data_IF_689559089526
#
_entry.id   IF_689559089526
#
_cell.length_a   1.000
_cell.length_b   1.000
_cell.length_c   1.000
_cell.angle_alpha   90.00
_cell.angle_beta   90.00
_cell.angle_gamma   90.00
#
_symmetry.space_group_name_H-M   'P 1'
#
loop_
_entity.id
_entity.type
_entity.pdbx_description
1 polymer ?
#
# COMPACT_ATOMS: atom_id res chain seq x y z
N UNK A 1 10.34 16.32 -27.51
CA UNK A 1 9.10 16.97 -27.26
C UNK A 1 8.84 17.18 -26.04
N UNK A 2 8.67 18.32 -25.50
CA UNK A 2 8.60 18.71 -24.04
C UNK A 2 7.33 18.72 -23.34
N UNK A 3 6.97 17.83 -22.43
CA UNK A 3 5.30 17.87 -22.52
C UNK A 3 4.87 19.11 -21.57
N UNK A 4 3.63 18.93 -22.61
CA UNK A 4 3.05 19.85 -21.97
C UNK A 4 2.37 19.96 -20.30
N UNK A 5 2.31 21.15 -19.39
CA UNK A 5 1.85 21.02 -18.27
C UNK A 5 0.54 20.88 -18.20
N UNK A 6 -0.07 20.18 -17.79
CA UNK A 6 -1.60 19.29 -17.41
C UNK A 6 -2.32 21.30 -17.50
N UNK A 7 -2.93 21.00 -18.00
CA UNK A 7 -4.16 22.24 -17.25
C UNK A 7 -4.83 22.40 -16.58
N UNK A 8 -5.29 23.56 -15.67
CA UNK A 8 -5.80 22.98 -14.95
C UNK A 8 -7.40 22.44 -14.47
N UNK A 9 -8.07 22.67 -15.78
CA UNK A 9 -9.29 21.80 -15.77
C UNK A 9 -8.80 20.16 -15.79
N UNK A 10 -7.65 19.78 -16.45
CA UNK A 10 -7.16 17.99 -16.45
C UNK A 10 -6.62 17.28 -15.01
N UNK A 11 -6.01 18.32 -14.23
CA UNK A 11 -5.82 18.47 -12.91
C UNK A 11 -6.70 18.00 -11.92
N UNK A 12 -7.77 18.62 -11.79
CA UNK A 12 -9.06 18.85 -11.43
C UNK A 12 -10.03 17.30 -11.63
N UNK A 13 -10.00 17.46 -12.96
CA UNK A 13 -10.81 16.12 -13.32
C UNK A 13 -9.62 14.97 -12.65
N UNK A 14 -8.77 14.65 -12.59
CA UNK A 14 -8.12 13.82 -11.77
C UNK A 14 -7.67 13.82 -10.78
N UNK A 15 -8.06 14.98 -9.87
CA UNK A 15 -8.38 14.85 -8.56
C UNK A 15 -10.08 14.09 -8.44
N UNK A 16 -10.74 14.52 -8.75
CA UNK A 16 -12.25 14.16 -8.66
C UNK A 16 -12.23 12.95 -8.73
N UNK A 17 -11.96 12.10 -10.53
CA UNK A 17 -11.53 11.00 -10.51
C UNK A 17 -10.99 9.85 -9.42
N UNK A 18 -9.61 10.44 -8.51
CA UNK A 18 -9.35 10.28 -7.89
C UNK A 18 -9.63 9.88 -6.56
N UNK A 19 -10.79 10.73 -6.11
CA UNK A 19 -11.56 10.39 -4.88
C UNK A 19 -12.86 9.94 -5.01
N UNK A 20 -13.62 10.11 -6.24
CA UNK A 20 -14.42 9.23 -6.76
C UNK A 20 -13.74 7.44 -6.82
N UNK A 21 -12.40 7.05 -6.82
CA UNK A 21 -11.98 5.78 -6.87
C UNK A 21 -11.44 5.42 -5.22
N UNK A 22 -11.52 5.95 -4.62
CA UNK A 22 -11.70 6.15 -2.83
C UNK A 22 -12.66 5.38 -2.47
N UNK A 23 -13.61 4.08 -2.64
CA UNK A 23 -14.23 3.75 -2.72
C UNK A 23 -13.88 2.95 -0.90
N UNK A 24 -14.51 3.70 0.34
CA UNK A 24 -13.96 3.62 1.61
C UNK A 24 -14.59 2.24 2.23
N UNK A 25 -16.47 1.72 1.56
CA UNK A 25 -16.67 0.96 2.09
C UNK A 25 -16.52 -0.37 1.74
N UNK A 26 -15.36 -0.92 0.19
CA UNK A 26 -15.22 -1.88 0.08
C UNK A 26 -13.58 -2.58 0.84
N UNK A 27 -13.02 -2.10 1.89
CA UNK A 27 -12.00 -1.92 2.19
C UNK A 27 -12.08 -2.23 3.85
N UNK A 28 -13.00 -2.32 4.26
CA UNK A 28 -13.40 -2.54 5.84
C UNK A 28 -12.75 -1.78 6.86
N UNK A 29 -12.50 -0.24 6.33
CA UNK A 29 -11.52 0.75 7.09
C UNK A 29 -12.36 1.48 7.84
N UNK A 30 -14.04 1.60 7.47
CA UNK A 30 -14.79 2.35 7.26
C UNK A 30 -15.11 1.88 9.00
N UNK A 31 -15.16 0.81 9.03
CA UNK A 31 -16.01 -0.02 9.95
C UNK A 31 -15.20 -0.01 11.57
N UNK A 32 -13.62 0.06 11.41
CA UNK A 32 -13.37 0.38 12.35
C UNK A 32 -13.10 1.52 13.58
N UNK A 33 -14.20 1.31 14.64
CA UNK A 33 -14.44 2.46 15.59
C UNK A 33 -13.09 2.84 16.21
N UNK A 34 -12.01 1.98 16.44
CA UNK A 34 -10.51 2.25 17.48
C UNK A 34 -9.57 3.54 16.92
N UNK A 35 -9.75 3.21 15.34
CA UNK A 35 -9.05 3.61 14.08
C UNK A 35 -9.51 5.58 14.18
N UNK A 36 -8.29 5.91 14.47
CA UNK A 36 -8.84 7.90 14.08
C UNK A 36 -8.65 7.35 12.74
N UNK A 37 -9.38 9.30 12.25
CA UNK A 37 -9.82 9.68 10.89
C UNK A 37 -8.37 9.66 10.60
N UNK A 38 -7.29 10.04 11.32
CA UNK A 38 -5.76 10.54 10.59
C UNK A 38 -5.61 8.66 10.10
N UNK A 39 -5.53 7.76 11.09
CA UNK A 39 -4.82 6.53 10.76
C UNK A 39 -5.43 5.34 9.12
N UNK A 40 -7.04 6.16 9.50
CA UNK A 40 -7.82 5.62 8.41
C UNK A 40 -7.61 6.40 7.17
N UNK A 41 -7.27 7.45 7.40
CA UNK A 41 -6.44 7.93 5.75
C UNK A 41 -5.06 7.61 5.23
N UNK A 42 -4.26 7.35 6.38
CA UNK A 42 -2.50 6.70 6.37
C UNK A 42 -2.99 5.55 5.56
N UNK A 43 -3.86 4.42 5.82
CA UNK A 43 -4.00 3.10 5.34
C UNK A 43 -4.97 3.04 4.03
N UNK A 44 -5.51 4.25 3.65
CA UNK A 44 -5.85 4.21 2.47
C UNK A 44 -4.80 4.33 1.48
N UNK A 45 -4.30 5.18 1.88
CA UNK A 45 -3.16 5.48 1.33
C UNK A 45 -2.00 4.82 0.77
N UNK A 46 -1.73 4.30 2.01
CA UNK A 46 -0.44 3.44 1.93
C UNK A 46 -0.78 1.55 1.69
N UNK A 47 -1.88 1.50 2.47
CA UNK A 47 -2.41 0.11 2.50
C UNK A 47 -3.84 -0.44 2.79
N UNK A 48 -4.49 0.17 1.42
CA UNK A 48 -5.57 0.06 1.61
C UNK A 48 -6.25 -1.55 2.06
N UNK A 49 -5.55 -2.43 2.02
CA UNK A 49 -6.12 -3.73 1.85
C UNK A 49 -5.31 -4.48 3.10
N UNK A 50 -4.60 -3.75 4.07
CA UNK A 50 -4.26 -3.81 5.48
C UNK A 50 -4.87 -5.58 6.38
N UNK A 51 -5.96 -4.53 6.32
CA UNK A 51 -7.09 -6.01 7.05
C UNK A 51 -7.34 -7.42 5.89
N UNK A 52 -6.96 -7.40 4.59
CA UNK A 52 -7.13 -8.68 3.92
C UNK A 52 -5.74 -9.26 3.35
N UNK A 53 -4.45 -8.90 3.80
CA UNK A 53 -3.44 -9.81 3.68
C UNK A 53 -2.69 -10.05 5.17
N UNK A 54 -1.80 -11.25 5.21
CA UNK A 54 -1.20 -11.34 6.82
C UNK A 54 0.24 -10.92 6.64
N UNK A 55 0.14 -9.52 6.47
CA UNK A 55 1.98 -8.88 6.25
C UNK A 55 2.49 -8.36 5.01
N UNK A 56 1.88 -9.30 3.64
CA UNK A 56 2.74 -9.18 2.27
C UNK A 56 1.51 -9.25 1.49
N UNK A 57 0.78 -8.55 1.04
CA UNK A 57 -0.04 -8.00 -0.17
C UNK A 57 0.39 -9.11 -1.49
N UNK A 58 -0.12 -10.58 -1.16
CA UNK A 58 0.53 -11.06 -2.47
C UNK A 58 0.04 -10.57 -3.58
N UNK A 59 -1.52 -10.22 -3.67
CA UNK A 59 -2.83 -9.69 -5.00
C UNK A 59 -1.77 -8.13 -5.20
N UNK A 60 -1.55 -7.84 -4.51
CA UNK A 60 -0.26 -6.20 -4.96
C UNK A 60 0.83 -6.83 -5.33
N UNK A 61 1.44 -7.83 -4.74
CA UNK A 61 2.65 -8.29 -5.86
C UNK A 61 2.65 -8.61 -6.90
N UNK A 62 1.68 -9.46 -7.13
CA UNK A 62 1.23 -10.27 -8.19
C UNK A 62 1.00 -9.41 -9.79
N UNK A 63 0.10 -8.50 -9.06
CA UNK A 63 -0.59 -7.40 -9.93
C UNK A 63 -0.08 -6.26 -10.10
N UNK A 64 1.23 -5.94 -9.54
CA UNK A 64 2.75 -4.82 -9.77
C UNK A 64 3.55 -6.05 -10.97
N UNK A 65 3.87 -7.18 -10.54
CA UNK A 65 5.17 -7.89 -11.37
C UNK A 65 4.19 -8.07 -12.43
N UNK A 66 2.68 -8.43 -13.14
CA UNK A 66 2.29 -8.46 -14.31
C UNK A 66 2.12 -7.23 -15.21
N UNK A 67 1.71 -5.92 -14.57
CA UNK A 67 2.50 -4.38 -14.93
C UNK A 67 3.66 -4.32 -15.25
N UNK A 68 4.87 -4.79 -14.48
CA UNK A 68 6.24 -4.57 -14.81
C UNK A 68 6.18 -5.36 -16.08
N UNK A 69 5.84 -6.94 -16.35
CA UNK A 69 5.98 -7.59 -17.34
C UNK A 69 4.73 -6.70 -18.46
N UNK A 70 4.10 -6.49 -18.21
CA UNK A 70 3.31 -5.58 -19.76
C UNK A 70 3.74 -3.75 -19.84
N UNK A 71 5.03 -3.92 -19.16
CA UNK A 71 5.96 -2.71 -19.76
C UNK A 71 5.12 -1.65 -19.01
N UNK A 72 3.56 -1.46 -18.50
CA UNK A 72 2.87 -0.62 -17.88
C UNK A 72 3.70 0.27 -16.33
N UNK A 73 3.05 1.18 -16.18
CA UNK A 73 3.88 1.94 -15.24
C UNK A 73 3.09 0.98 -13.75
N UNK A 74 4.46 0.64 -13.11
CA UNK A 74 4.09 -0.41 -11.94
C UNK A 74 3.82 1.05 -10.62
N UNK A 75 3.12 0.23 -9.35
CA UNK A 75 3.01 0.90 -8.20
C UNK A 75 3.85 0.51 -7.52
N UNK A 76 3.75 1.06 -5.97
CA UNK A 76 4.19 0.80 -4.78
C UNK A 76 3.29 -0.88 -4.38
N UNK A 77 3.75 -2.25 -3.85
CA UNK A 77 3.26 -3.31 -3.57
C UNK A 77 3.73 -3.29 -1.72
N UNK A 78 4.59 -2.69 -1.68
CA UNK A 78 4.52 -2.23 0.16
C UNK A 78 3.33 -2.10 0.84
N UNK A 79 3.53 -3.03 1.79
CA UNK A 79 2.57 -2.65 3.09
C UNK A 79 3.03 -2.24 4.15
N UNK A 80 2.45 -1.25 5.09
CA UNK A 80 2.52 -0.76 6.30
C UNK A 80 3.25 -1.72 7.39
N UNK A 81 3.15 -3.28 7.14
CA UNK A 81 3.87 -4.35 7.98
C UNK A 81 5.33 -4.46 7.68
N UNK A 82 5.72 -4.07 5.98
CA UNK A 82 7.10 -4.45 5.39
C UNK A 82 7.80 -3.11 5.81
N UNK A 83 6.81 -1.86 5.63
CA UNK A 83 7.81 -0.57 6.37
C UNK A 83 7.78 -0.42 7.25
N UNK A 84 7.10 -1.09 8.23
CA UNK A 84 7.74 -1.48 9.97
C UNK A 84 8.82 -2.14 10.21
N UNK A 85 8.89 -3.52 9.49
CA UNK A 85 10.07 -4.53 9.48
C UNK A 85 11.18 -3.75 9.08
N UNK A 86 10.94 -2.74 7.68
CA UNK A 86 11.99 -1.92 7.80
C UNK A 86 12.70 -1.02 8.91
N UNK A 87 11.55 -0.40 9.04
CA UNK A 87 12.08 0.49 10.40
C UNK A 87 13.15 -0.47 11.31
N UNK A 88 12.10 -1.16 11.65
CA UNK A 88 13.61 -1.85 12.86
C UNK A 88 14.18 -2.65 12.17
N UNK A 89 14.33 -2.78 11.33
CA UNK A 89 16.30 -3.37 10.94
C UNK A 89 16.83 -2.59 10.06
N UNK A 90 16.96 -1.12 10.54
CA UNK A 90 17.41 -0.36 9.81
C UNK A 90 17.71 -0.70 8.19
N UNK A 91 17.15 -0.81 7.36
CA UNK A 91 17.47 -1.16 6.17
C UNK A 91 17.03 -0.69 5.03
N UNK A 92 17.71 0.42 4.69
CA UNK A 92 17.23 1.25 3.21
C UNK A 92 17.39 0.87 2.22
N UNK A 93 18.52 0.01 2.47
CA UNK A 93 19.37 0.15 0.49
C UNK A 93 17.84 -0.58 -0.82
N UNK A 94 18.22 0.89 -1.46
CA UNK A 94 16.95 0.01 -2.34
C UNK A 94 17.47 -0.83 -3.63
N UNK A 95 17.43 -2.11 -2.80
CA UNK A 95 17.54 -3.18 -3.43
C UNK A 95 16.52 -4.41 -3.62
N UNK A 96 16.15 -5.16 -4.56
CA UNK A 96 15.89 -6.87 -4.46
C UNK A 96 15.86 -7.41 -3.31
N UNK A 97 16.82 -7.64 -3.04
CA UNK A 97 17.38 -8.44 -1.75
C UNK A 97 16.85 -7.77 -0.22
N UNK A 98 16.16 -6.87 -0.41
CA UNK A 98 16.27 -5.62 0.96
C UNK A 98 14.82 -6.34 0.77
N UNK A 99 13.87 -5.95 -0.23
CA UNK A 99 12.50 -6.29 -0.78
C UNK A 99 12.27 -7.91 -0.32
N UNK A 100 12.93 -8.45 -0.57
CA UNK A 100 12.99 -9.88 -0.48
C UNK A 100 13.21 -10.03 1.08
N UNK A 101 14.30 -9.83 1.90
CA UNK A 101 14.01 -9.69 3.22
C UNK A 101 12.81 -8.90 4.32
N UNK A 102 12.67 -7.80 3.44
CA UNK A 102 11.10 -7.06 4.06
C UNK A 102 9.79 -8.43 3.88
N UNK A 103 9.77 -9.24 3.06
CA UNK A 103 8.78 -9.96 2.88
C UNK A 103 8.72 -11.39 4.14
N UNK A 104 9.77 -11.92 4.31
CA UNK A 104 10.12 -12.90 5.25
C UNK A 104 9.99 -12.31 6.39
N UNK A 105 10.59 -11.18 6.67
CA UNK A 105 10.47 -10.50 8.11
C UNK A 105 9.13 -10.08 8.40
N UNK A 106 8.74 -9.67 7.75
CA UNK A 106 7.32 -9.40 7.56
C UNK A 106 6.56 -10.86 8.28
N UNK A 107 6.65 -11.51 7.83
CA UNK A 107 6.28 -12.72 7.55
C UNK A 107 6.09 -13.35 9.13
N UNK A 108 7.75 -13.53 9.63
CA UNK A 108 8.11 -13.79 10.93
C UNK A 108 7.44 -12.77 11.80
N UNK A 109 7.24 -11.61 11.74
CA UNK A 109 6.89 -10.12 12.63
C UNK A 109 5.58 -11.05 12.84
N UNK A 110 4.21 -11.03 11.67
CA UNK A 110 3.50 -11.33 11.76
C UNK A 110 2.88 -12.87 12.80
N UNK A 111 4.07 -13.31 12.72
CA UNK A 111 3.92 -14.76 13.73
C UNK A 111 4.18 -14.42 14.86
N UNK A 112 4.61 -13.78 15.51
CA UNK A 112 5.06 -13.61 17.03
C UNK A 112 4.04 -12.19 17.41
N UNK A 113 3.92 -11.39 16.42
CA UNK A 113 2.64 -10.50 16.58
C UNK A 113 1.60 -10.18 15.79
N UNK A 114 0.32 -10.08 16.77
CA UNK A 114 -0.86 -10.38 15.95
C UNK A 114 -0.66 -8.42 15.87
N UNK A 115 -1.54 -8.22 14.28
CA UNK A 115 -1.91 -6.32 14.20
C UNK A 115 -3.30 -6.69 14.79
N UNK A 116 -4.03 -5.36 14.80
CA UNK A 116 -5.18 -5.19 15.57
C UNK A 116 -6.20 -5.97 14.96
N UNK A 117 -6.72 -7.15 15.83
CA UNK A 117 -7.42 -8.19 15.15
C UNK A 117 -8.89 -7.55 15.76
N UNK A 118 -8.93 -7.64 14.32
CA UNK A 118 -10.85 -7.70 14.29
C UNK A 118 -11.43 -8.32 14.96
N UNK A 119 -12.21 -8.24 16.22
CA UNK A 119 -13.21 -8.89 17.02
C UNK A 119 -14.34 -8.28 16.32
#
# INVERSE_FOLDING_TARGET
MRPQSPSLRSSLIRIHRVILKIDIERWGIKQQPRLTKLEKMVLLLEDRRFFEHSGVDWFSVLREIKRLLLRKRHGGASTIDMQLFRTISDRYERTMRRKVREWFGTALLQRKFTRLRTY
#
